data_IF_363166349846
#
_entry.id   IF_363166349846
#
_cell.length_a   1.000
_cell.length_b   1.000
_cell.length_c   1.000
_cell.angle_alpha   90.00
_cell.angle_beta   90.00
_cell.angle_gamma   90.00
#
_symmetry.space_group_name_H-M   'P 1'
#
loop_
_entity.id
_entity.type
_entity.pdbx_description
1 polymer ?
#
# COMPACT_ATOMS: atom_id res chain seq x y z
N UNK A 1 9.61 -18.21 -4.34
CA UNK A 1 8.04 -18.05 -4.79
C UNK A 1 8.02 -17.99 -6.45
N UNK A 2 7.01 -18.51 -6.71
CA UNK A 2 7.28 -18.81 -8.43
C UNK A 2 6.85 -17.09 -8.88
N UNK A 3 7.47 -17.11 -9.78
CA UNK A 3 7.68 -15.64 -10.47
C UNK A 3 6.81 -15.69 -12.23
N UNK A 4 7.36 -16.48 -12.71
CA UNK A 4 6.79 -16.81 -14.31
C UNK A 4 7.15 -17.93 -15.13
N UNK A 5 6.50 -18.46 -15.78
CA UNK A 5 7.36 -19.85 -16.45
C UNK A 5 8.03 -18.98 -17.67
N UNK A 6 9.22 -19.51 -18.05
CA UNK A 6 9.86 -19.23 -19.02
C UNK A 6 10.35 -20.36 -19.96
N UNK A 7 9.63 -20.72 -21.10
CA UNK A 7 9.40 -21.76 -21.89
C UNK A 7 8.95 -23.45 -20.80
N UNK A 8 10.15 -24.38 -20.71
CA UNK A 8 9.82 -25.17 -20.06
C UNK A 8 10.04 -25.39 -18.90
N UNK A 9 10.44 -24.56 -17.92
CA UNK A 9 11.32 -24.31 -16.84
C UNK A 9 10.29 -22.79 -16.05
N UNK A 10 10.09 -23.34 -14.55
CA UNK A 10 9.86 -22.14 -13.73
C UNK A 10 10.60 -21.22 -13.40
N UNK A 11 10.52 -20.14 -13.01
CA UNK A 11 11.49 -18.88 -12.53
C UNK A 11 10.96 -18.60 -11.24
N UNK A 12 11.80 -18.82 -10.73
CA UNK A 12 11.37 -18.45 -8.66
C UNK A 12 12.49 -17.22 -8.55
N UNK A 13 12.03 -16.52 -7.33
CA UNK A 13 12.44 -14.82 -7.03
C UNK A 13 11.88 -15.06 -6.01
N UNK A 14 12.98 -14.54 -5.02
CA UNK A 14 12.75 -13.95 -3.46
C UNK A 14 12.51 -12.27 -3.66
N UNK A 15 11.37 -12.14 -2.68
CA UNK A 15 11.25 -10.50 -2.66
C UNK A 15 12.48 -10.04 -2.04
N UNK A 16 12.98 -9.19 -2.65
CA UNK A 16 14.31 -8.27 -2.55
C UNK A 16 13.49 -7.24 -1.53
N UNK A 17 12.16 -6.01 -1.35
CA UNK A 17 12.28 -5.57 -0.59
C UNK A 17 11.99 -4.84 0.67
N UNK A 18 11.94 -3.75 1.04
CA UNK A 18 11.94 -4.11 2.37
C UNK A 18 10.52 -3.64 3.20
N UNK A 19 9.28 -3.65 2.49
CA UNK A 19 7.97 -3.15 2.75
C UNK A 19 7.41 -4.73 3.26
N UNK A 20 6.19 -4.39 3.94
CA UNK A 20 5.09 -5.55 4.50
C UNK A 20 6.25 -5.84 5.97
N UNK A 21 5.22 -7.53 6.82
CA UNK A 21 5.74 -7.72 8.03
C UNK A 21 6.36 -9.08 7.42
N UNK A 22 7.95 -9.42 8.29
CA UNK A 22 8.19 -10.81 8.30
C UNK A 22 7.42 -11.44 8.96
N UNK A 23 7.44 -12.87 8.16
CA UNK A 23 6.49 -13.94 8.64
C UNK A 23 7.39 -15.09 9.90
N UNK A 24 8.47 -14.96 9.66
CA UNK A 24 9.19 -15.29 10.70
C UNK A 24 9.03 -16.10 11.76
N UNK A 25 9.21 -17.38 12.53
CA UNK A 25 8.80 -17.73 13.34
C UNK A 25 7.22 -18.26 13.39
N UNK A 26 7.14 -19.09 14.41
CA UNK A 26 5.76 -19.72 15.02
C UNK A 26 4.68 -18.94 15.16
N UNK A 27 5.01 -18.04 16.11
CA UNK A 27 4.06 -17.28 17.05
C UNK A 27 3.96 -16.07 16.46
N UNK A 28 4.22 -15.55 15.50
CA UNK A 28 4.30 -14.72 13.92
C UNK A 28 2.97 -14.85 12.88
N UNK A 29 3.48 -16.38 12.73
CA UNK A 29 2.61 -17.21 11.82
C UNK A 29 1.27 -17.04 12.53
N UNK A 30 0.96 -18.00 13.86
CA UNK A 30 -0.30 -17.96 14.31
C UNK A 30 -0.53 -16.36 14.87
N UNK A 31 -0.53 -15.72 15.26
CA UNK A 31 -0.68 -14.28 14.80
C UNK A 31 -1.30 -13.49 13.63
N UNK A 32 -0.88 -13.73 12.52
CA UNK A 32 -0.74 -13.11 10.88
C UNK A 32 -1.85 -14.43 10.57
N UNK A 33 -2.17 -15.56 11.03
CA UNK A 33 -3.20 -16.30 10.77
C UNK A 33 -4.28 -16.08 11.23
N UNK A 34 -4.55 -15.90 12.46
CA UNK A 34 -5.29 -15.42 13.00
C UNK A 34 -6.13 -13.82 12.71
N UNK A 35 -5.13 -12.71 12.74
CA UNK A 35 -5.50 -11.57 11.90
C UNK A 35 -6.29 -11.84 10.45
N UNK A 36 -6.07 -12.71 9.79
CA UNK A 36 -5.97 -12.62 8.29
C UNK A 36 -7.03 -13.94 7.90
N UNK A 37 -7.55 -14.43 9.07
CA UNK A 37 -8.53 -15.91 8.95
C UNK A 37 -8.13 -16.80 8.53
N UNK A 38 -6.50 -16.90 7.74
CA UNK A 38 -5.82 -18.03 6.78
C UNK A 38 -5.26 -19.29 7.68
N UNK A 39 -5.44 -20.34 7.72
CA UNK A 39 -4.86 -20.99 8.40
C UNK A 39 -3.63 -21.56 7.25
N UNK A 40 -3.75 -21.61 6.24
CA UNK A 40 -2.19 -21.18 4.82
C UNK A 40 -1.58 -20.47 5.49
N UNK A 41 -1.13 -19.84 6.22
CA UNK A 41 -0.45 -18.81 6.78
C UNK A 41 0.55 -19.99 7.22
N UNK A 42 -0.39 -20.51 8.01
CA UNK A 42 0.65 -21.69 9.26
C UNK A 42 0.68 -22.64 8.62
N UNK A 43 0.13 -23.53 7.74
CA UNK A 43 0.51 -24.94 7.11
C UNK A 43 1.19 -24.57 5.96
N UNK A 44 1.73 -23.83 5.66
CA UNK A 44 2.42 -23.57 3.67
C UNK A 44 3.73 -23.60 4.20
N UNK A 45 4.25 -24.69 3.68
CA UNK A 45 5.70 -24.79 3.41
C UNK A 45 6.35 -24.19 2.56
N UNK A 46 6.37 -22.93 1.73
CA UNK A 46 6.28 -21.83 1.11
C UNK A 46 7.07 -20.66 1.51
N UNK A 47 6.24 -20.93 2.99
CA UNK A 47 6.71 -19.79 3.66
C UNK A 47 7.99 -20.21 4.41
N UNK A 48 9.27 -19.01 3.87
CA UNK A 48 10.31 -19.32 4.83
C UNK A 48 10.62 -18.33 6.14
N UNK A 49 11.67 -18.28 6.83
CA UNK A 49 11.53 -17.29 7.96
C UNK A 49 12.17 -15.55 6.76
N UNK A 50 12.52 -15.28 5.93
CA UNK A 50 12.38 -14.48 5.64
C UNK A 50 11.42 -13.84 4.62
N UNK A 51 10.28 -14.78 4.27
CA UNK A 51 8.82 -14.41 3.32
C UNK A 51 8.37 -13.13 4.54
N UNK A 52 7.91 -11.92 3.59
CA UNK A 52 7.13 -11.26 4.31
C UNK A 52 5.36 -11.45 3.52
N UNK A 53 4.54 -10.53 4.42
CA UNK A 53 3.07 -10.55 4.09
C UNK A 53 3.21 -8.73 3.81
N UNK A 54 3.00 -9.08 2.62
CA UNK A 54 2.40 -7.46 1.85
C UNK A 54 0.80 -6.97 2.44
N UNK A 55 0.64 -6.51 3.00
CA UNK A 55 -1.07 -5.73 3.27
C UNK A 55 -1.20 -4.44 3.23
N UNK A 56 -2.62 -3.81 3.08
CA UNK A 56 -2.81 -2.58 2.68
C UNK A 56 -1.98 -2.74 0.84
N UNK A 57 -2.57 -3.50 0.12
CA UNK A 57 -1.97 -3.34 -1.13
C UNK A 57 -2.93 -2.51 -2.33
N UNK A 58 -4.06 -2.05 -1.73
CA UNK A 58 -4.48 -0.81 -1.94
C UNK A 58 -4.13 0.75 -2.02
N UNK A 59 -3.60 1.25 -3.10
CA UNK A 59 -3.05 1.87 -2.40
C UNK A 59 -4.33 3.62 -2.02
N UNK A 60 -5.00 3.73 -2.43
CA UNK A 60 -6.28 4.60 -1.72
C UNK A 60 -6.54 4.26 -0.32
N UNK A 61 -6.59 2.70 -0.02
CA UNK A 61 -6.23 2.23 1.58
C UNK A 61 -4.60 2.63 2.35
N UNK A 62 -4.04 2.25 2.02
CA UNK A 62 -2.74 2.58 2.20
C UNK A 62 -2.40 4.53 2.71
N UNK A 63 -2.67 5.11 1.64
CA UNK A 63 -2.76 6.87 2.04
C UNK A 63 -3.49 6.87 2.91
N UNK A 64 -5.03 6.56 2.44
CA UNK A 64 -5.94 7.01 3.72
C UNK A 64 -5.88 6.67 5.41
N UNK A 65 -5.21 5.29 5.28
CA UNK A 65 -4.43 4.84 6.53
C UNK A 65 -3.19 5.71 7.25
N UNK A 66 -2.38 6.07 6.45
CA UNK A 66 -1.14 6.80 6.31
C UNK A 66 -0.95 8.10 6.75
N UNK A 67 -1.82 8.61 5.82
CA UNK A 67 -2.89 10.47 6.51
C UNK A 67 -4.05 10.18 6.43
N UNK A 68 -4.98 9.89 7.24
CA UNK A 68 -6.01 9.97 7.77
C UNK A 68 -6.68 11.37 8.05
N UNK A 69 -6.05 12.77 7.89
CA UNK A 69 -6.26 14.28 7.94
C UNK A 69 -6.28 14.51 6.48
N UNK A 70 -6.00 14.18 5.31
CA UNK A 70 -6.15 14.12 3.77
C UNK A 70 -7.76 14.01 3.27
N UNK A 71 -7.92 14.47 1.92
CA UNK A 71 -9.29 13.96 1.32
C UNK A 71 -7.90 13.56 0.15
N UNK A 72 -8.20 12.15 -0.36
CA UNK A 72 -7.94 11.45 -1.85
C UNK A 72 -8.50 11.81 -3.14
N UNK A 73 -7.87 12.19 -4.17
CA UNK A 73 -8.39 11.76 -5.51
C UNK A 73 -8.20 10.76 -5.28
N UNK A 74 -9.82 9.82 -6.23
CA UNK A 74 -9.70 8.52 -6.06
C UNK A 74 -9.30 8.11 -7.50
N UNK A 75 -8.48 8.97 -8.28
CA UNK A 75 -7.56 8.24 -9.78
C UNK A 75 -6.35 8.54 -9.39
N UNK A 76 -5.55 7.27 -8.75
CA UNK A 76 -4.18 7.60 -8.82
C UNK A 76 -3.83 7.09 -9.94
N UNK A 77 -3.07 7.36 -10.41
CA UNK A 77 -1.94 6.56 -11.80
C UNK A 77 -0.19 7.04 -11.53
N UNK A 78 -0.06 5.83 -12.71
CA UNK A 78 1.31 5.13 -12.33
C UNK A 78 2.44 6.06 -13.29
N UNK A 79 3.80 6.42 -12.90
CA UNK A 79 4.53 6.68 -13.48
C UNK A 79 5.77 5.94 -13.21
N UNK A 80 6.17 5.89 -14.55
CA UNK A 80 7.59 5.12 -15.00
C UNK A 80 8.84 6.33 -14.80
N UNK A 81 9.42 6.62 -13.79
CA UNK A 81 11.05 7.14 -14.01
C UNK A 81 12.08 6.72 -15.07
N UNK A 82 12.68 7.14 -15.20
CA UNK A 82 13.49 6.93 -15.86
C UNK A 82 14.73 5.92 -15.35
N UNK A 83 14.34 5.91 -14.05
CA UNK A 83 15.00 4.76 -13.23
C UNK A 83 14.65 3.26 -13.18
N UNK A 84 13.02 3.68 -14.47
CA UNK A 84 12.61 2.08 -14.38
C UNK A 84 12.06 1.63 -12.89
N UNK A 85 11.85 1.96 -11.98
CA UNK A 85 11.11 2.11 -10.88
C UNK A 85 9.52 2.40 -11.11
N UNK A 86 8.62 1.62 -10.51
CA UNK A 86 7.43 1.77 -10.96
C UNK A 86 6.96 2.50 -9.47
N UNK A 87 6.07 3.96 -9.40
CA UNK A 87 5.57 4.73 -8.41
C UNK A 87 4.04 5.19 -8.69
N UNK A 88 3.02 4.97 -7.80
CA UNK A 88 1.83 5.59 -7.87
C UNK A 88 1.74 6.91 -7.54
N UNK A 89 1.20 7.74 -8.56
CA UNK A 89 1.15 9.10 -7.80
C UNK A 89 -0.39 9.43 -7.31
N UNK A 90 -0.83 10.22 -6.26
CA UNK A 90 -1.98 10.30 -5.82
C UNK A 90 -1.99 11.79 -5.38
N UNK A 91 -3.20 12.51 -5.96
CA UNK A 91 -3.39 14.05 -5.43
C UNK A 91 -4.19 14.02 -4.04
N UNK A 92 -3.98 14.80 -3.33
CA UNK A 92 -4.60 14.94 -2.25
C UNK A 92 -4.83 16.30 -1.52
N UNK A 93 -5.64 16.44 -0.86
CA UNK A 93 -6.28 17.65 -0.38
C UNK A 93 -6.28 18.20 0.95
N UNK A 94 -6.20 19.23 1.21
CA UNK A 94 -6.18 19.67 2.70
C UNK A 94 -7.40 20.32 2.93
N UNK A 95 -8.36 20.19 3.72
CA UNK A 95 -9.85 20.82 4.08
C UNK A 95 -9.96 21.51 5.42
N UNK A 96 -10.85 22.61 5.21
CA UNK A 96 -11.29 22.91 6.75
C UNK A 96 -12.15 23.45 6.60
N UNK A 97 -13.34 23.36 8.03
CA UNK A 97 -14.91 23.45 7.80
C UNK A 97 -14.44 25.36 8.34
N UNK A 98 -13.64 25.59 9.17
CA UNK A 98 -13.22 26.98 9.82
C UNK A 98 -12.93 28.15 9.11
N UNK A 99 -13.22 27.90 7.96
CA UNK A 99 -12.69 29.59 6.86
C UNK A 99 -13.73 30.51 7.09
N UNK A 100 -13.48 31.86 8.04
CA UNK A 100 -14.28 32.72 8.22
C UNK A 100 -14.56 33.28 6.72
N UNK A 101 -16.29 33.99 7.25
CA UNK A 101 -16.44 34.43 5.83
C UNK A 101 -16.73 33.33 4.32
N UNK A 102 -16.45 31.85 4.60
CA UNK A 102 -16.78 30.99 2.86
C UNK A 102 -17.99 30.64 2.93
N UNK A 103 -18.49 30.28 1.97
CA UNK A 103 -19.85 29.16 1.73
C UNK A 103 -19.18 27.76 1.93
N UNK A 104 -20.47 27.03 2.57
CA UNK A 104 -20.30 25.68 3.34
C UNK A 104 -20.79 24.82 2.07
N UNK A 105 -19.83 24.13 1.47
CA UNK A 105 -20.40 23.09 0.57
C UNK A 105 -21.33 22.29 1.61
N UNK A 106 -22.19 21.07 0.77
CA UNK A 106 -23.16 19.96 1.85
C UNK A 106 -22.22 19.24 2.82
N UNK A 107 -21.28 18.49 2.69
CA UNK A 107 -20.53 18.03 3.51
C UNK A 107 -19.87 18.83 4.73
N UNK A 108 -20.36 20.20 4.85
CA UNK A 108 -19.67 20.88 5.75
C UNK A 108 -18.14 21.56 5.38
N UNK A 109 -17.81 21.40 4.11
CA UNK A 109 -16.40 21.87 3.94
C UNK A 109 -16.39 23.55 3.64
N UNK A 110 -15.19 24.48 3.94
CA UNK A 110 -15.63 25.75 3.82
C UNK A 110 -14.63 25.98 3.03
N UNK A 111 -13.24 25.20 2.99
CA UNK A 111 -12.22 25.54 1.84
C UNK A 111 -11.04 23.88 1.57
N UNK A 112 -10.84 24.06 0.39
CA UNK A 112 -10.38 22.99 -0.04
C UNK A 112 -9.18 23.50 -0.92
N UNK A 113 -8.24 22.67 -0.84
CA UNK A 113 -6.54 22.84 -1.62
C UNK A 113 -6.36 21.91 -1.49
N UNK A 114 -5.54 21.82 -3.09
CA UNK A 114 -4.49 20.67 -3.59
C UNK A 114 -3.21 21.32 -2.97
N UNK A 115 -3.11 20.38 -1.76
CA UNK A 115 -1.55 21.04 -1.50
C UNK A 115 -0.43 20.06 -1.38
N UNK A 116 -0.94 18.40 -1.92
CA UNK A 116 -0.22 17.58 -1.66
C UNK A 116 -0.31 16.19 -2.35
N UNK A 117 0.97 16.05 -2.63
CA UNK A 117 0.83 14.88 -3.94
C UNK A 117 1.79 13.69 -2.88
N UNK A 118 0.99 12.67 -3.13
CA UNK A 118 1.88 11.20 -2.63
C UNK A 118 2.49 10.51 -3.84
N UNK A 119 3.30 10.05 -3.33
CA UNK A 119 4.15 8.59 -4.28
C UNK A 119 4.65 7.82 -3.76
N UNK A 120 4.20 6.56 -3.85
CA UNK A 120 4.17 5.51 -3.65
C UNK A 120 4.67 4.58 -4.60
N UNK A 121 6.00 3.89 -3.83
CA UNK A 121 6.59 3.23 -4.75
C UNK A 121 5.60 1.26 -5.00
N UNK A 122 5.86 1.19 -5.69
CA UNK A 122 4.17 0.14 -6.57
C UNK A 122 5.30 -1.08 -5.92
N UNK A 123 6.20 -1.12 -5.49
CA UNK A 123 7.50 -2.61 -5.63
C UNK A 123 6.78 -2.73 -3.83
N UNK A 124 7.81 -2.05 -3.60
CA UNK A 124 7.80 -2.42 -1.75
C UNK A 124 6.97 -1.21 -1.03
N UNK A 125 5.83 -0.75 -1.34
CA UNK A 125 4.95 0.42 -0.88
C UNK A 125 4.96 1.22 0.04
N UNK A 126 6.47 1.95 -0.01
CA UNK A 126 6.79 3.17 1.08
C UNK A 126 6.58 4.32 -0.28
N UNK A 127 5.98 5.06 1.05
CA UNK A 127 5.30 6.60 0.39
C UNK A 127 6.32 7.69 0.86
#
# INVERSE_FOLDING_TARGET
>A
EFDYPSGDENIYRAYTGTGGVTVGGLAKRLILAAHFGSSKILLSGDIGGESRILYHRNILERATKAFPFLVFDRDPYMVVPDSGSLHWIMDAYTTTSRYPYAFRANDGTAYIRNSVKLVIDAYDGTV
#
